data_IF_501028923745
#
_entry.id   IF_501028923745
#
_cell.length_a   1.000
_cell.length_b   1.000
_cell.length_c   1.000
_cell.angle_alpha   90.00
_cell.angle_beta   90.00
_cell.angle_gamma   90.00
#
_symmetry.space_group_name_H-M   'P 1'
#
loop_
_entity.id
_entity.type
_entity.pdbx_description
1 polymer ?
#
# COMPACT_ATOMS: atom_id res chain seq x y z
N UNK A 1 -0.80 -28.23 -6.77
CA UNK A 1 -0.21 -26.54 -6.83
C UNK A 1 -0.98 -25.87 -6.10
N UNK A 2 0.07 -24.81 -4.95
CA UNK A 2 -0.65 -23.85 -4.19
C UNK A 2 -0.83 -22.79 -5.17
N UNK A 3 -2.24 -22.69 -5.24
CA UNK A 3 -2.55 -21.30 -5.86
C UNK A 3 -2.26 -20.11 -4.79
N UNK A 4 -1.47 -19.26 -5.71
CA UNK A 4 -1.51 -18.17 -5.13
C UNK A 4 -2.66 -16.92 -5.03
N UNK A 5 -2.66 -16.98 -3.58
CA UNK A 5 -4.36 -15.82 -3.09
C UNK A 5 -4.11 -14.21 -2.55
N UNK A 6 -4.64 -13.60 -2.54
CA UNK A 6 -4.52 -12.33 -1.35
C UNK A 6 -4.75 -12.61 0.12
N UNK A 7 -3.47 -12.69 0.82
CA UNK A 7 -3.63 -12.75 2.02
C UNK A 7 -4.53 -11.84 3.01
N UNK A 8 -5.75 -11.29 2.36
CA UNK A 8 -6.66 -10.73 2.98
C UNK A 8 -7.81 -10.97 2.63
N UNK A 9 -8.51 -11.38 1.51
CA UNK A 9 -9.29 -11.63 1.07
C UNK A 9 -9.64 -12.68 0.72
N UNK A 10 -8.76 -13.69 -0.06
CA UNK A 10 -8.21 -14.93 -0.65
C UNK A 10 -8.34 -14.83 -1.94
N UNK A 11 -8.78 -13.37 -2.69
CA UNK A 11 -8.69 -13.14 -3.89
C UNK A 11 -7.69 -13.90 -4.84
N UNK A 12 -8.40 -14.52 -5.67
CA UNK A 12 -7.28 -15.57 -6.77
C UNK A 12 -6.41 -13.98 -7.47
N UNK A 13 -6.92 -13.30 -8.03
CA UNK A 13 -6.50 -11.55 -8.78
C UNK A 13 -5.44 -10.84 -8.06
N UNK A 14 -4.79 -11.81 -8.10
CA UNK A 14 -3.33 -11.55 -6.87
C UNK A 14 -2.17 -10.54 -8.42
N UNK A 15 -2.11 -9.17 -7.48
CA UNK A 15 -1.44 -8.19 -8.34
C UNK A 15 0.04 -7.76 -7.77
N UNK A 16 0.13 -8.04 -6.65
CA UNK A 16 1.26 -7.12 -5.93
C UNK A 16 1.95 -8.32 -5.01
N UNK A 17 3.41 -8.00 -4.86
CA UNK A 17 3.48 -8.86 -3.55
C UNK A 17 4.64 -7.31 -2.61
N UNK A 18 3.47 -7.84 -1.71
CA UNK A 18 3.95 -6.17 -0.63
C UNK A 18 4.71 -7.17 0.88
N UNK A 19 5.66 -6.46 0.90
CA UNK A 19 6.24 -7.41 2.82
C UNK A 19 6.12 -9.10 2.43
N UNK A 20 6.53 -9.11 1.43
CA UNK A 20 6.74 -10.92 1.14
C UNK A 20 5.38 -11.46 1.10
N UNK A 21 4.12 -10.69 1.26
CA UNK A 21 2.47 -10.97 1.11
C UNK A 21 2.09 -11.07 0.25
N UNK A 22 1.11 -11.38 -0.95
CA UNK A 22 0.56 -11.32 -1.82
C UNK A 22 -1.03 -11.12 -1.91
N UNK A 23 -1.54 -9.88 -2.30
CA UNK A 23 -2.57 -8.90 -2.55
C UNK A 23 -3.07 -8.86 -3.82
N UNK A 24 -4.59 -8.40 -3.54
CA UNK A 24 -5.17 -8.67 -4.94
C UNK A 24 -4.84 -6.33 -4.81
N UNK A 25 -5.49 -6.18 -5.87
CA UNK A 25 -5.82 -4.53 -6.14
C UNK A 25 -6.04 -3.80 -4.91
N UNK A 26 -7.46 -4.60 -4.93
CA UNK A 26 -8.72 -3.83 -3.70
C UNK A 26 -7.66 -3.60 -2.46
N UNK A 27 -7.16 -4.99 -1.75
CA UNK A 27 -6.71 -4.67 -0.45
C UNK A 27 -4.91 -4.59 -0.64
N UNK A 28 -4.13 -4.62 -1.33
CA UNK A 28 -2.83 -4.13 -1.19
C UNK A 28 -2.75 -2.29 -1.99
N UNK A 29 -3.91 -1.89 -2.90
CA UNK A 29 -3.93 -0.31 -2.54
C UNK A 29 -4.81 0.44 -1.21
N UNK A 30 -5.28 -0.43 -0.72
CA UNK A 30 -5.35 0.14 1.01
C UNK A 30 -4.51 0.39 1.82
N UNK A 31 -3.57 -0.93 1.57
CA UNK A 31 -1.93 -1.12 2.37
C UNK A 31 -0.90 -0.09 1.88
N UNK A 32 -1.09 0.18 1.07
CA UNK A 32 -0.23 1.28 0.13
C UNK A 32 -0.22 2.29 0.41
N UNK A 33 -1.58 2.98 0.11
CA UNK A 33 -2.39 4.17 0.44
C UNK A 33 -2.14 4.75 2.41
N UNK A 34 -2.24 3.72 2.90
CA UNK A 34 -2.04 3.93 3.97
C UNK A 34 -0.46 4.17 4.61
N UNK A 35 0.69 3.97 4.11
CA UNK A 35 1.87 3.66 4.29
C UNK A 35 2.27 5.30 3.36
N UNK A 36 1.62 5.92 2.42
CA UNK A 36 1.80 6.45 1.61
C UNK A 36 1.70 8.27 2.47
N UNK A 37 0.11 7.71 2.94
CA UNK A 37 -0.16 8.80 3.68
C UNK A 37 0.73 8.98 4.93
N UNK A 38 1.47 8.21 5.61
CA UNK A 38 2.64 7.83 6.64
C UNK A 38 3.79 8.90 6.43
N UNK A 39 4.44 8.28 5.36
CA UNK A 39 5.06 8.98 4.49
C UNK A 39 5.16 10.45 4.16
N UNK A 40 4.25 10.67 3.58
CA UNK A 40 4.06 12.21 3.47
C UNK A 40 3.87 12.62 4.72
N UNK A 41 2.65 12.65 5.25
CA UNK A 41 2.84 13.58 6.47
C UNK A 41 4.15 13.46 7.45
N UNK A 42 5.13 12.21 7.48
CA UNK A 42 6.79 12.70 8.02
C UNK A 42 7.41 13.43 6.74
N UNK A 43 7.44 13.58 5.44
CA UNK A 43 8.23 13.95 4.94
C UNK A 43 7.85 16.19 4.84
N UNK A 44 6.11 15.77 5.45
CA UNK A 44 5.89 17.31 6.15
C UNK A 44 7.04 17.80 7.25
N UNK A 45 6.93 16.63 7.99
CA UNK A 45 7.40 17.29 9.47
C UNK A 45 9.11 17.19 9.02
N UNK A 46 9.58 16.51 8.52
CA UNK A 46 10.86 16.97 8.18
C UNK A 46 11.44 18.14 7.12
N UNK A 47 10.31 18.90 6.64
CA UNK A 47 10.18 20.15 5.92
C UNK A 47 10.82 19.32 4.53
N UNK A 48 10.38 18.28 3.77
CA UNK A 48 10.91 17.94 2.61
C UNK A 48 9.82 17.92 1.31
N UNK A 49 8.57 18.12 1.61
CA UNK A 49 7.66 18.99 1.35
C UNK A 49 7.21 19.62 1.49
N UNK A 50 6.25 20.46 0.80
CA UNK A 50 5.47 21.83 1.35
C UNK A 50 4.22 21.53 2.43
N UNK A 51 3.67 22.12 3.44
CA UNK A 51 2.27 21.76 4.04
C UNK A 51 0.99 22.15 2.89
N UNK A 52 1.04 22.86 2.05
CA UNK A 52 0.02 23.58 1.00
C UNK A 52 -0.11 22.21 -0.19
N UNK A 53 0.53 21.32 -0.42
CA UNK A 53 0.64 20.29 -1.43
C UNK A 53 -0.66 19.25 -0.96
N UNK A 54 -1.64 19.40 -1.82
CA UNK A 54 -2.64 18.54 -1.82
C UNK A 54 -2.22 17.01 -2.44
N UNK A 55 -2.77 16.02 -1.80
CA UNK A 55 -2.13 14.68 -1.68
C UNK A 55 -3.51 13.92 -1.64
#
# INVERSE_FOLDING_TARGET
MNEVRCSVCGSRDVLAKIEGKYYCFKCGAKILNKHLRKQVKRMREEGLIAEDIEI
#
